data_IF_619619672155
#
_entry.id   IF_619619672155
#
_cell.length_a   1.000
_cell.length_b   1.000
_cell.length_c   1.000
_cell.angle_alpha   90.00
_cell.angle_beta   90.00
_cell.angle_gamma   90.00
#
_symmetry.space_group_name_H-M   'P 1'
#
loop_
_entity.id
_entity.type
_entity.pdbx_description
1 polymer ?
#
# COMPACT_ATOMS: atom_id res chain seq x y z
N UNK A 1 -24.93 -0.51 17.36
CA UNK A 1 -24.38 -1.02 16.49
C UNK A 1 -22.81 -0.68 16.32
N UNK A 2 -22.20 -1.17 15.25
CA UNK A 2 -21.05 -0.81 15.33
C UNK A 2 -20.38 0.45 14.82
N UNK A 3 -19.84 1.14 15.25
CA UNK A 3 -19.24 2.36 14.48
C UNK A 3 -18.86 2.09 13.56
N UNK A 4 -19.13 2.39 12.03
CA UNK A 4 -18.89 2.51 10.60
C UNK A 4 -17.64 3.24 10.55
N UNK A 5 -16.13 3.44 10.17
CA UNK A 5 -15.39 4.16 9.56
C UNK A 5 -15.03 3.94 8.50
N UNK A 6 -15.01 4.56 7.14
CA UNK A 6 -14.44 4.73 6.04
C UNK A 6 -13.14 5.03 5.74
N UNK A 7 -12.11 4.32 5.31
CA UNK A 7 -10.45 4.41 5.09
C UNK A 7 -10.45 4.77 3.39
N UNK A 8 -10.65 6.04 3.54
CA UNK A 8 -10.50 6.12 1.59
C UNK A 8 -9.12 7.29 1.24
N UNK A 9 -9.44 7.68 -0.42
CA UNK A 9 -8.07 7.86 -0.64
C UNK A 9 -8.74 8.72 -1.98
N UNK A 10 -7.55 9.76 -2.20
CA UNK A 10 -7.82 10.56 -3.82
C UNK A 10 -7.15 9.71 -4.92
N UNK A 11 -6.18 8.70 -4.87
CA UNK A 11 -5.38 8.23 -5.26
C UNK A 11 -4.77 7.07 -5.34
N UNK A 12 -4.66 5.48 -5.94
CA UNK A 12 -4.08 4.31 -5.35
C UNK A 12 -2.84 4.76 -4.61
N UNK A 13 -2.53 3.48 -4.05
CA UNK A 13 -1.21 4.03 -3.01
C UNK A 13 -0.98 4.59 -2.01
N UNK A 14 -1.68 5.21 -1.74
CA UNK A 14 -1.79 6.27 -1.24
C UNK A 14 -1.30 5.88 0.84
N UNK A 15 -0.86 4.62 0.51
CA UNK A 15 -0.86 4.51 2.11
C UNK A 15 -2.59 4.46 2.94
N UNK A 16 -3.47 3.70 2.74
CA UNK A 16 -4.65 3.63 3.05
C UNK A 16 -4.38 2.46 4.17
N UNK A 17 -3.84 1.20 3.90
CA UNK A 17 -3.65 -0.48 4.91
C UNK A 17 -2.89 0.31 5.77
N UNK A 18 -1.66 1.10 5.67
CA UNK A 18 -1.09 1.51 6.84
C UNK A 18 -1.62 2.25 7.60
N UNK A 19 -2.77 3.43 7.72
CA UNK A 19 -3.51 4.20 8.49
C UNK A 19 -4.25 2.90 9.09
N UNK A 20 -4.96 1.88 7.84
CA UNK A 20 -5.68 1.12 8.66
C UNK A 20 -5.26 0.29 9.73
N UNK A 21 -4.12 -0.52 9.73
CA UNK A 21 -3.32 -1.21 10.36
C UNK A 21 -3.02 -0.28 11.81
N UNK A 22 -2.46 0.73 11.61
CA UNK A 22 -2.66 1.82 13.02
C UNK A 22 -3.38 1.93 13.71
N UNK A 23 -4.45 2.22 13.14
CA UNK A 23 -5.71 2.77 13.69
C UNK A 23 -6.32 1.56 14.54
N UNK A 24 -6.49 -0.04 13.99
CA UNK A 24 -7.50 -0.81 14.39
C UNK A 24 -6.07 -1.52 15.66
N UNK A 25 -4.62 -1.53 15.60
CA UNK A 25 -3.55 -1.55 16.63
C UNK A 25 -3.87 -0.54 17.70
N UNK A 26 -3.96 0.63 17.32
CA UNK A 26 -4.64 1.63 18.57
C UNK A 26 -5.89 0.79 19.46
N UNK A 27 -6.75 0.80 18.35
CA UNK A 27 -8.44 0.38 18.89
C UNK A 27 -8.33 -0.74 19.80
N UNK A 28 -7.69 -1.42 19.17
CA UNK A 28 -7.70 -2.88 19.92
C UNK A 28 -6.88 -2.87 21.56
N UNK A 29 -5.91 -2.08 21.26
CA UNK A 29 -5.53 -1.60 22.81
C UNK A 29 -5.85 -1.04 23.77
N UNK A 30 -7.09 -0.39 23.52
CA UNK A 30 -7.98 -0.30 24.16
C UNK A 30 -9.48 -0.85 24.61
N UNK A 31 -9.49 -2.21 24.01
CA UNK A 31 -10.35 -3.38 24.05
C UNK A 31 -11.34 -3.10 23.55
N UNK A 32 -11.55 -1.95 22.15
CA UNK A 32 -12.52 -2.05 21.06
C UNK A 32 -12.69 -3.09 20.15
N UNK A 33 -13.62 -3.84 19.79
CA UNK A 33 -13.50 -4.95 18.94
C UNK A 33 -13.72 -4.14 18.01
N UNK A 34 -12.55 -4.67 16.80
CA UNK A 34 -11.98 -4.09 15.67
C UNK A 34 -12.77 -5.16 14.39
N UNK A 35 -13.93 -4.80 13.14
CA UNK A 35 -13.62 -5.33 12.49
C UNK A 35 -13.24 -4.86 11.19
N UNK A 36 -12.63 -5.40 9.72
CA UNK A 36 -12.13 -5.21 8.98
C UNK A 36 -12.43 -5.84 7.55
N UNK A 37 -12.70 -5.18 6.50
CA UNK A 37 -12.80 -5.19 5.18
C UNK A 37 -12.61 -4.06 4.24
N UNK A 38 -12.88 -4.70 2.94
CA UNK A 38 -13.06 -3.82 1.50
C UNK A 38 -14.17 -4.41 1.15
N UNK A 39 -15.14 -3.78 1.16
CA UNK A 39 -16.30 -4.11 0.10
C UNK A 39 -16.45 -4.63 -1.40
N UNK A 40 -15.24 -3.67 -1.92
CA UNK A 40 -14.94 -4.12 -3.31
C UNK A 40 -13.54 -4.49 -3.23
N UNK A 41 -13.32 -5.68 -3.38
CA UNK A 41 -11.80 -6.39 -3.58
C UNK A 41 -11.06 -5.88 -4.72
N UNK A 42 -9.82 -5.66 -4.32
CA UNK A 42 -9.12 -5.27 -5.49
C UNK A 42 -8.12 -6.07 -6.04
N UNK A 43 -7.83 -7.13 -5.23
CA UNK A 43 -6.67 -8.44 -4.88
C UNK A 43 -7.07 -9.59 -4.20
N UNK A 44 -7.46 -10.84 -5.52
CA UNK A 44 -7.51 -12.18 -4.79
C UNK A 44 -6.33 -12.70 -4.69
N UNK A 45 -6.28 -13.77 -3.34
CA UNK A 45 -5.07 -14.48 -3.55
C UNK A 45 -4.74 -15.58 -4.49
N UNK A 46 -6.56 -16.16 -4.92
CA UNK A 46 -6.23 -17.07 -5.91
C UNK A 46 -7.08 -16.36 -7.35
N UNK A 47 -6.99 -16.48 -8.36
CA UNK A 47 -7.84 -15.61 -9.54
C UNK A 47 -8.74 -16.52 -9.98
N UNK A 48 -8.77 -17.66 -9.35
CA UNK A 48 -9.96 -18.91 -9.79
C UNK A 48 -11.17 -18.40 -8.53
N UNK A 49 -11.33 -17.38 -7.51
CA UNK A 49 -12.33 -17.00 -6.58
C UNK A 49 -12.79 -15.57 -7.02
N UNK A 50 -11.97 -14.99 -8.53
CA UNK A 50 -12.83 -14.34 -8.92
C UNK A 50 -14.38 -14.56 -9.37
N UNK A 51 -14.83 -15.64 -9.88
CA UNK A 51 -15.78 -16.18 -10.61
C UNK A 51 -16.52 -16.68 -9.63
N UNK A 52 -16.72 -16.64 -8.45
CA UNK A 52 -17.43 -16.79 -7.59
C UNK A 52 -18.37 -18.06 -7.40
N UNK A 53 -17.84 -19.52 -8.71
CA UNK A 53 -18.64 -20.27 -8.91
C UNK A 53 -18.66 -21.23 -7.55
N UNK A 54 -18.30 -21.03 -6.61
CA UNK A 54 -17.66 -22.01 -4.92
C UNK A 54 -18.25 -21.47 -3.85
N UNK A 55 -19.59 -20.74 -4.27
CA UNK A 55 -20.54 -20.45 -3.29
C UNK A 55 -19.73 -19.79 -1.59
N UNK A 56 -18.41 -19.34 -2.08
CA UNK A 56 -17.92 -19.08 -0.37
C UNK A 56 -17.89 -17.36 -0.54
N UNK A 57 -17.38 -16.73 0.66
CA UNK A 57 -17.58 -15.88 0.91
C UNK A 57 -15.79 -15.10 0.29
N UNK A 58 -16.35 -13.95 -0.84
CA UNK A 58 -14.98 -13.15 -1.46
C UNK A 58 -13.86 -12.55 -0.06
N UNK A 59 -12.96 -12.70 0.16
CA UNK A 59 -12.19 -11.61 1.60
C UNK A 59 -11.16 -11.22 -0.06
N UNK A 60 -10.83 -10.09 0.45
CA UNK A 60 -9.27 -9.45 -0.36
C UNK A 60 -8.16 -9.86 0.40
N UNK A 61 -7.38 -9.58 -0.66
CA UNK A 61 -6.31 -10.27 0.38
C UNK A 61 -5.54 -9.33 1.41
N UNK A 62 -5.68 -8.44 1.11
CA UNK A 62 -5.12 -7.18 1.92
C UNK A 62 -6.12 -7.43 3.36
N UNK A 63 -7.03 -7.79 3.26
CA UNK A 63 -7.70 -8.10 4.80
C UNK A 63 -7.59 -9.58 4.97
N UNK A 64 -7.40 -10.20 4.82
CA UNK A 64 -6.88 -11.25 4.98
C UNK A 64 -5.36 -11.21 5.93
N UNK A 65 -4.60 -10.63 4.98
CA UNK A 65 -3.00 -10.31 5.46
C UNK A 65 -3.14 -9.17 7.19
N UNK A 66 -3.99 -7.94 6.82
CA UNK A 66 -4.17 -7.09 7.88
C UNK A 66 -5.02 -8.00 9.18
N UNK A 67 -5.79 -9.04 8.50
CA UNK A 67 -6.16 -9.38 9.90
C UNK A 67 -5.50 -10.62 10.78
N UNK A 68 -4.69 -11.46 10.00
CA UNK A 68 -3.37 -12.04 10.24
C UNK A 68 -2.38 -11.36 11.15
N UNK A 69 -1.87 -10.23 10.34
CA UNK A 69 -1.12 -9.47 11.56
C UNK A 69 -1.74 -8.70 12.97
N UNK A 70 -2.75 -8.27 12.80
CA UNK A 70 -3.32 -7.56 14.39
C UNK A 70 -4.47 -9.29 14.73
N UNK A 71 -4.21 -10.52 14.64
CA UNK A 71 -4.86 -11.32 15.17
C UNK A 71 -6.45 -11.52 15.37
N UNK A 72 -6.90 -10.75 14.19
CA UNK A 72 -8.45 -10.78 14.11
C UNK A 72 -8.85 -12.43 13.85
N UNK A 73 -9.94 -12.70 14.58
CA UNK A 73 -10.52 -13.97 14.32
C UNK A 73 -11.41 -13.51 12.71
N UNK A 74 -12.05 -14.39 12.38
CA UNK A 74 -12.33 -14.72 10.55
C UNK A 74 -13.97 -14.11 10.74
N UNK A 75 -14.61 -14.06 12.17
CA UNK A 75 -15.97 -13.61 11.95
C UNK A 75 -15.39 -12.08 12.17
N UNK A 76 -14.61 -11.43 12.27
CA UNK A 76 -14.20 -9.95 12.25
C UNK A 76 -13.69 -9.88 11.14
N UNK A 77 -13.36 -10.51 10.30
CA UNK A 77 -13.48 -10.21 8.52
C UNK A 77 -14.19 -10.04 7.71
N UNK A 78 -14.62 -9.18 7.39
CA UNK A 78 -15.85 -8.43 6.46
C UNK A 78 -15.71 -9.44 4.90
N UNK A 79 -16.89 -9.66 4.00
CA UNK A 79 -16.34 -10.24 2.91
C UNK A 79 -16.58 -9.24 2.39
N UNK A 80 -16.01 -8.81 0.89
CA UNK A 80 -15.85 -8.15 -0.41
C UNK A 80 -17.44 -8.48 -0.99
N UNK A 81 -18.02 -7.65 -1.30
CA UNK A 81 -19.48 -7.89 -1.80
C UNK A 81 -19.12 -8.00 -3.32
N UNK A 82 -18.15 -7.64 -4.24
CA UNK A 82 -17.72 -7.29 -5.02
C UNK A 82 -16.33 -7.67 -5.98
N UNK A 83 -15.89 -7.84 -7.26
CA UNK A 83 -13.94 -8.28 -7.05
C UNK A 83 -14.33 -6.77 -8.06
N UNK A 84 -13.14 -5.70 -8.05
CA UNK A 84 -12.50 -5.24 -9.09
C UNK A 84 -12.01 -5.47 -10.27
N UNK A 85 -12.16 -6.28 -11.56
CA UNK A 85 -12.05 -6.81 -12.59
C UNK A 85 -12.07 -6.27 -13.29
N UNK A 86 -11.20 -6.23 -14.56
CA UNK A 86 -11.50 -5.80 -15.96
C UNK A 86 -12.93 -6.76 -16.58
N UNK A 87 -12.47 -8.18 -16.36
CA UNK A 87 -13.59 -9.18 -16.51
C UNK A 87 -15.09 -8.71 -15.91
N UNK A 88 -15.20 -8.77 -14.04
CA UNK A 88 -16.40 -8.12 -13.88
C UNK A 88 -16.73 -6.90 -14.12
N UNK A 89 -16.02 -5.94 -14.63
CA UNK A 89 -16.64 -4.74 -15.50
C UNK A 89 -16.90 -4.71 -16.18
N UNK A 90 -16.68 -5.40 -16.98
CA UNK A 90 -16.89 -5.60 -18.52
C UNK A 90 -18.45 -6.38 -19.03
N UNK A 91 -18.63 -7.23 -18.35
CA UNK A 91 -19.73 -7.83 -17.85
C UNK A 91 -21.17 -7.17 -17.05
N UNK A 92 -20.72 -6.35 -15.87
CA UNK A 92 -21.55 -5.48 -15.66
C UNK A 92 -22.20 -4.35 -16.61
N UNK A 93 -21.14 -3.93 -17.16
CA UNK A 93 -21.39 -2.75 -18.25
C UNK A 93 -22.29 -3.20 -19.29
N UNK A 94 -21.77 -4.55 -19.87
CA UNK A 94 -23.30 -5.02 -21.16
C UNK A 94 -24.17 -5.20 -20.52
N UNK A 95 -24.42 -5.96 -19.23
CA UNK A 95 -25.63 -5.72 -18.13
C UNK A 95 -26.32 -4.22 -18.03
N UNK A 96 -25.42 -3.14 -18.19
CA UNK A 96 -26.18 -1.91 -17.44
C UNK A 96 -26.49 -2.36 -16.11
N UNK A 97 -25.58 -3.39 -15.50
CA UNK A 97 -25.95 -3.49 -14.08
C UNK A 97 -24.91 -3.01 -13.17
N UNK A 98 -25.67 -1.49 -12.74
CA UNK A 98 -24.53 -0.60 -11.93
C UNK A 98 -25.75 -0.17 -10.18
N UNK A 99 -24.97 -0.76 -9.61
CA UNK A 99 -25.04 -0.90 -7.82
C UNK A 99 -24.47 -1.80 -7.21
N UNK A 100 -24.65 -1.34 -5.84
CA UNK A 100 -24.09 -2.74 -5.19
C UNK A 100 -24.44 -3.88 -4.86
N UNK A 101 -25.99 -3.95 -5.73
CA UNK A 101 -26.92 -5.16 -5.39
C UNK A 101 -27.00 -5.75 -4.00
N UNK A 102 -27.47 -6.39 -4.08
CA UNK A 102 -28.35 -6.99 -2.75
C UNK A 102 -27.22 -7.20 -1.40
N UNK A 103 -25.76 -7.62 -1.80
CA UNK A 103 -25.04 -8.17 -0.84
C UNK A 103 -24.99 -6.86 0.07
N UNK A 104 -24.97 -5.77 -0.20
CA UNK A 104 -25.02 -4.27 0.21
C UNK A 104 -26.40 -3.94 1.59
N UNK A 105 -27.16 -4.68 1.55
CA UNK A 105 -28.54 -4.65 2.68
C UNK A 105 -27.75 -5.83 3.48
N UNK A 106 -27.02 -6.91 3.07
CA UNK A 106 -26.63 -8.11 4.11
C UNK A 106 -25.18 -7.13 5.37
N UNK A 107 -24.60 -6.29 4.32
CA UNK A 107 -23.52 -5.89 4.65
C UNK A 107 -24.22 -5.07 6.03
N UNK A 108 -24.97 -4.27 5.27
CA UNK A 108 -25.48 -3.02 6.61
C UNK A 108 -26.27 -3.92 7.90
N UNK A 109 -26.60 -5.20 7.45
CA UNK A 109 -27.44 -5.85 8.53
C UNK A 109 -26.41 -6.02 9.41
N UNK A 110 -25.42 -6.82 8.99
CA UNK A 110 -24.10 -7.20 9.78
C UNK A 110 -23.20 -6.50 10.03
N UNK A 111 -23.59 -5.34 10.32
CA UNK A 111 -23.04 -4.18 10.65
C UNK A 111 -23.18 -3.48 11.81
N UNK A 112 -24.89 -3.57 11.37
CA UNK A 112 -25.47 -3.01 12.42
C UNK A 112 -26.01 -3.91 13.75
N UNK A 113 -25.53 -5.73 13.52
CA UNK A 113 -25.59 -6.73 14.40
C UNK A 113 -24.34 -6.86 15.46
N UNK A 114 -23.23 -5.73 15.54
CA UNK A 114 -22.30 -5.49 16.23
C UNK A 114 -22.36 -4.92 17.06
N UNK A 115 -22.53 -4.83 18.22
CA UNK A 115 -22.32 -4.11 19.11
C UNK A 115 -21.35 -3.59 19.48
N UNK A 116 -21.29 -2.80 20.27
CA UNK A 116 -19.65 -1.65 20.49
C UNK A 116 -18.23 -1.84 19.92
N UNK A 117 -18.26 -2.21 18.88
CA UNK A 117 -17.47 -2.17 17.70
C UNK A 117 -17.02 -1.40 16.91
N UNK A 118 -16.23 -1.44 16.36
CA UNK A 118 -15.56 -0.05 14.77
C UNK A 118 -15.47 -1.42 13.86
N UNK A 119 -16.18 -0.87 12.71
CA UNK A 119 -15.80 -1.65 11.59
C UNK A 119 -15.04 -0.79 10.89
N UNK A 120 -14.22 -0.99 10.83
CA UNK A 120 -12.81 0.21 9.79
C UNK A 120 -13.30 -1.02 8.08
N UNK A 121 -13.51 0.03 7.06
CA UNK A 121 -13.76 -0.62 5.63
C UNK A 121 -12.96 0.15 4.72
N UNK A 122 -12.06 -0.51 4.52
CA UNK A 122 -11.30 0.37 3.11
C UNK A 122 -11.44 0.20 1.98
N UNK A 123 -11.95 1.32 1.39
CA UNK A 123 -12.59 1.48 -0.02
C UNK A 123 -11.45 1.53 -1.04
N UNK A 124 -11.66 1.30 -2.00
CA UNK A 124 -10.91 0.88 -3.00
C UNK A 124 -9.58 2.31 -3.82
N UNK A 125 -9.24 2.28 -5.13
CA UNK A 125 -7.77 2.93 -5.06
C UNK A 125 -8.39 4.77 -4.51
N UNK A 126 -9.33 4.92 -5.64
CA UNK A 126 -9.17 6.70 -5.94
C UNK A 126 -10.50 6.85 -5.24
N UNK A 127 -11.22 8.22 -5.31
CA UNK A 127 -12.54 8.75 -4.60
C UNK A 127 -13.82 8.03 -5.43
N UNK A 128 -13.18 7.94 -7.01
CA UNK A 128 -14.18 7.02 -7.96
C UNK A 128 -14.30 6.17 -8.20
N UNK A 129 -13.20 5.48 -7.93
CA UNK A 129 -13.12 3.70 -8.31
C UNK A 129 -14.30 3.06 -7.53
N UNK A 130 -14.84 2.34 -8.31
CA UNK A 130 -15.84 1.23 -7.88
C UNK A 130 -16.98 2.07 -8.14
N UNK A 131 -17.40 3.03 -9.30
CA UNK A 131 -18.78 3.90 -9.38
C UNK A 131 -19.68 2.78 -9.54
N UNK A 132 -19.11 2.15 -10.81
CA UNK A 132 -20.35 0.82 -11.58
C UNK A 132 -20.45 -0.08 -10.52
N UNK A 133 -20.29 -0.11 -9.67
CA UNK A 133 -20.48 -1.26 -8.68
C UNK A 133 -21.02 -0.42 -7.44
N UNK A 134 -21.45 0.65 -7.47
CA UNK A 134 -22.10 1.15 -6.49
C UNK A 134 -21.51 1.33 -5.14
N UNK A 135 -19.88 1.25 -4.94
CA UNK A 135 -18.82 1.26 -4.06
C UNK A 135 -18.20 2.00 -4.32
N UNK A 136 -17.92 2.80 -4.44
CA UNK A 136 -16.92 4.00 -4.49
C UNK A 136 -17.06 4.97 -3.31
N UNK A 137 -16.18 5.61 -3.08
CA UNK A 137 -15.88 6.07 -1.87
C UNK A 137 -17.15 6.77 -1.12
N UNK A 138 -17.37 8.17 -2.23
CA UNK A 138 -18.79 8.26 -1.64
C UNK A 138 -19.97 7.73 -1.58
N UNK A 139 -20.26 6.67 -2.24
CA UNK A 139 -21.39 6.06 -2.42
C UNK A 139 -21.42 4.95 -1.05
N UNK A 140 -20.06 4.47 -0.39
CA UNK A 140 -20.35 3.65 0.39
C UNK A 140 -20.22 4.98 1.63
N UNK A 141 -19.53 5.95 1.77
CA UNK A 141 -20.07 7.57 2.85
C UNK A 141 -21.50 7.28 2.89
N UNK A 142 -22.26 7.26 1.67
CA UNK A 142 -23.81 7.74 1.61
C UNK A 142 -24.46 6.57 2.11
N UNK A 143 -24.22 6.00 1.12
CA UNK A 143 -25.15 4.21 1.78
C UNK A 143 -25.04 3.96 3.00
N UNK A 144 -23.94 4.09 4.02
CA UNK A 144 -23.45 3.52 5.59
C UNK A 144 -23.73 4.56 6.54
N UNK A 145 -24.12 5.90 5.91
CA UNK A 145 -24.09 6.79 6.67
C UNK A 145 -22.60 7.27 7.70
N UNK A 146 -21.56 7.06 6.90
CA UNK A 146 -20.03 6.86 7.94
C UNK A 146 -18.90 7.90 7.38
N UNK A 147 -18.62 8.26 8.40
CA UNK A 147 -17.28 9.23 8.66
C UNK A 147 -16.53 8.87 7.83
N UNK A 148 -15.75 9.66 6.74
CA UNK A 148 -14.54 9.12 6.16
C UNK A 148 -13.29 9.70 6.87
N UNK A 149 -12.14 9.40 7.07
CA UNK A 149 -10.63 9.52 6.70
C UNK A 149 -10.08 9.61 5.52
N UNK A 150 -9.37 10.46 5.41
CA UNK A 150 -8.57 10.39 3.37
C UNK A 150 -6.85 10.12 4.34
N UNK A 151 -6.74 9.56 3.45
CA UNK A 151 -5.28 9.24 2.94
C UNK A 151 -4.61 9.39 1.89
N UNK A 152 -3.97 10.70 2.07
CA UNK A 152 -3.35 11.42 0.74
C UNK A 152 -1.72 11.82 0.80
N UNK A 153 -1.34 10.83 -0.14
CA UNK A 153 0.15 11.72 -0.31
C UNK A 153 0.22 12.97 -1.11
N UNK A 154 1.16 13.53 -0.02
CA UNK A 154 1.46 15.24 -0.34
C UNK A 154 2.80 15.41 -0.93
N UNK A 155 2.71 16.04 -2.05
CA UNK A 155 3.75 16.24 -2.87
C UNK A 155 4.47 17.63 -2.70
N UNK A 156 3.35 18.46 -3.02
CA UNK A 156 3.29 20.13 -2.54
C UNK A 156 2.03 20.63 -2.12
N UNK A 157 1.80 21.64 -2.15
CA UNK A 157 0.78 22.63 -1.93
C UNK A 157 -0.57 22.20 -3.31
N UNK A 158 0.08 21.65 -4.08
CA UNK A 158 -1.36 21.55 -5.33
C UNK A 158 -1.53 20.61 -5.11
N UNK A 159 -1.36 19.67 -3.93
CA UNK A 159 -2.14 18.24 -3.32
C UNK A 159 -3.14 19.24 -2.85
N UNK A 160 -3.59 20.12 -2.36
CA UNK A 160 -4.51 20.54 -1.34
C UNK A 160 -5.99 19.97 -2.64
N UNK A 161 -5.51 20.64 -4.07
CA UNK A 161 -6.95 20.23 -5.01
C UNK A 161 -7.83 19.39 -5.13
N UNK A 162 -7.15 18.47 -4.72
CA UNK A 162 -8.13 16.87 -4.55
C UNK A 162 -8.48 16.74 -3.50
N UNK A 163 -7.93 17.13 -2.04
CA UNK A 163 -8.64 17.14 -0.99
C UNK A 163 -9.36 18.08 -0.89
N UNK A 164 -9.64 19.34 -1.45
CA UNK A 164 -10.80 20.29 -1.64
C UNK A 164 -11.87 19.38 -2.54
N UNK A 165 -11.81 18.89 -3.22
CA UNK A 165 -12.20 17.95 -4.67
C UNK A 165 -13.32 16.73 -3.41
N UNK A 166 -12.73 16.33 -2.76
CA UNK A 166 -12.86 14.54 -2.10
C UNK A 166 -13.50 16.02 -0.68
N UNK A 167 -13.80 17.29 -0.32
CA UNK A 167 -14.45 17.82 0.71
C UNK A 167 -15.58 17.79 0.07
N UNK A 168 -15.60 18.63 -1.02
CA UNK A 168 -17.01 18.77 -1.83
C UNK A 168 -18.00 17.70 -2.40
N UNK A 169 -16.99 16.78 -2.65
CA UNK A 169 -18.14 15.26 -2.43
C UNK A 169 -18.77 14.66 -1.28
N UNK A 170 -17.70 14.44 -0.55
CA UNK A 170 -17.60 14.09 0.81
C UNK A 170 -18.72 14.80 1.67
N UNK A 171 -18.56 16.06 1.87
CA UNK A 171 -19.02 17.13 2.58
C UNK A 171 -18.99 16.75 4.36
N UNK A 172 -20.06 16.75 5.26
CA UNK A 172 -19.83 16.54 6.57
C UNK A 172 -19.39 15.10 6.80
N UNK A 173 -19.34 14.31 6.27
CA UNK A 173 -18.75 12.90 6.37
C UNK A 173 -17.41 13.27 6.03
N UNK A 174 -16.66 13.43 5.80
CA UNK A 174 -15.19 14.11 5.73
C UNK A 174 -14.75 14.55 7.12
N UNK A 175 -14.29 13.37 7.79
CA UNK A 175 -14.02 13.45 9.32
C UNK A 175 -12.60 14.08 9.32
N UNK A 176 -11.88 14.00 8.45
CA UNK A 176 -10.39 13.79 8.62
C UNK A 176 -9.14 13.33 7.72
N UNK A 177 -7.80 14.09 7.52
CA UNK A 177 -7.00 13.58 6.50
C UNK A 177 -5.51 13.46 7.03
N UNK A 178 -5.35 12.52 6.42
CA UNK A 178 -3.60 11.75 6.92
C UNK A 178 -2.88 11.85 5.67
N UNK A 179 -1.72 12.93 5.91
CA UNK A 179 -1.10 13.55 5.02
C UNK A 179 0.20 12.64 5.02
N UNK A 180 0.24 11.81 3.71
CA UNK A 180 1.21 10.79 3.91
C UNK A 180 2.39 10.85 2.46
N UNK A 181 3.64 10.21 2.76
CA UNK A 181 4.69 10.39 2.27
C UNK A 181 5.46 11.95 1.63
N UNK A 182 5.33 12.35 2.73
CA UNK A 182 5.65 13.36 3.08
C UNK A 182 7.24 13.52 3.18
N UNK A 183 7.87 14.15 2.44
CA UNK A 183 9.75 14.40 2.59
C UNK A 183 10.03 14.84 3.72
N UNK A 184 10.24 13.61 4.45
CA UNK A 184 11.74 13.79 5.87
C UNK A 184 11.71 15.27 6.47
N UNK A 185 12.36 15.81 5.71
CA UNK A 185 12.80 17.14 5.76
C UNK A 185 12.33 18.37 5.45
N UNK A 186 10.50 18.28 5.35
CA UNK A 186 9.16 18.85 5.39
C UNK A 186 8.65 18.85 6.31
N UNK A 187 8.65 17.79 7.21
CA UNK A 187 7.63 17.34 7.61
C UNK A 187 7.18 18.61 8.97
N UNK A 188 8.15 19.28 9.40
CA UNK A 188 8.01 20.30 10.19
C UNK A 188 7.69 21.35 10.27
N UNK A 189 8.15 21.90 8.82
CA UNK A 189 7.47 22.92 7.99
C UNK A 189 6.00 22.70 7.74
N UNK A 190 5.52 21.77 7.56
CA UNK A 190 4.41 21.14 7.11
C UNK A 190 3.54 21.61 8.24
N UNK A 191 4.21 20.74 9.16
CA UNK A 191 3.04 20.83 10.62
C UNK A 191 2.97 22.75 11.57
N UNK A 192 3.91 22.85 11.17
CA UNK A 192 4.13 24.45 11.32
C UNK A 192 3.08 25.91 10.79
N UNK A 193 3.23 25.29 9.24
CA UNK A 193 2.81 26.18 8.56
C UNK A 193 1.48 25.49 7.54
N UNK A 194 1.31 24.53 7.15
CA UNK A 194 0.86 23.78 6.04
C UNK A 194 -0.61 23.34 6.41
N UNK A 195 -0.42 22.17 7.99
CA UNK A 195 -1.44 21.75 8.58
C UNK A 195 -2.58 23.47 9.22
N UNK A 196 -2.09 24.10 9.67
CA UNK A 196 -2.97 25.07 10.11
C UNK A 196 -3.83 26.01 9.28
N UNK A 197 -3.14 25.93 7.47
CA UNK A 197 -3.51 26.37 6.80
C UNK A 197 -4.85 25.48 6.12
N UNK A 198 -4.44 24.23 6.12
CA UNK A 198 -5.34 23.30 5.61
C UNK A 198 -6.68 23.42 6.58
N UNK A 199 -6.55 23.06 7.87
CA UNK A 199 -7.44 23.15 8.77
C UNK A 199 -8.29 24.93 8.62
N UNK A 200 -7.68 26.08 8.37
CA UNK A 200 -8.51 26.87 8.27
C UNK A 200 -9.45 26.81 7.06
N UNK A 201 -9.12 26.08 5.73
CA UNK A 201 -9.63 25.80 5.01
C UNK A 201 -11.59 24.43 5.66
N UNK A 202 -11.20 24.20 6.77
CA UNK A 202 -12.09 23.16 7.17
C UNK A 202 -11.77 21.55 6.61
N UNK A 203 -10.55 21.40 6.97
CA UNK A 203 -10.11 20.31 6.55
C UNK A 203 -9.10 19.67 8.14
N UNK A 204 -9.79 18.89 8.78
CA UNK A 204 -9.05 18.25 9.88
C UNK A 204 -8.17 17.61 9.71
N UNK A 205 -6.54 17.79 10.09
CA UNK A 205 -5.52 17.29 10.15
C UNK A 205 -5.27 16.19 10.99
N UNK A 206 -5.29 14.99 10.45
CA UNK A 206 -5.12 13.60 11.60
C UNK A 206 -3.67 13.29 11.70
N UNK A 207 -3.15 13.71 10.76
CA UNK A 207 -1.51 13.12 10.29
C UNK A 207 -0.41 13.91 9.47
N UNK A 208 0.49 13.51 10.02
CA UNK A 208 1.96 13.59 8.51
C UNK A 208 2.84 12.83 8.67
N UNK A 209 2.42 12.03 7.65
CA UNK A 209 3.68 11.01 7.58
C UNK A 209 4.32 11.04 7.01
N UNK A 210 5.83 10.97 7.39
CA UNK A 210 6.80 10.87 6.45
C UNK A 210 7.23 10.19 5.67
N UNK A 211 7.81 9.75 4.13
CA UNK A 211 7.79 9.00 3.31
C UNK A 211 9.29 7.87 3.91
N UNK A 212 8.53 6.94 3.88
CA UNK A 212 10.00 5.79 4.41
C UNK A 212 10.33 4.84 2.84
N UNK A 213 11.85 4.78 3.20
CA UNK A 213 11.77 3.72 2.15
C UNK A 213 11.72 2.50 2.09
N UNK A 214 11.39 1.88 3.50
CA UNK A 214 11.36 0.37 3.55
C UNK A 214 9.63 0.15 3.35
N UNK A 215 8.45 1.10 3.64
CA UNK A 215 6.91 0.71 3.36
C UNK A 215 7.00 1.23 1.41
N UNK A 216 7.89 1.98 0.79
CA UNK A 216 7.81 2.20 -0.70
C UNK A 216 8.95 0.79 -1.32
N UNK A 217 9.22 0.32 -0.55
CA UNK A 217 10.06 -1.25 -1.30
C UNK A 217 9.46 -2.35 -1.49
N UNK A 218 10.53 -3.14 -2.51
CA UNK A 218 9.62 -3.91 -3.57
C UNK A 218 10.66 -5.23 -3.30
N UNK A 219 10.37 -6.55 -3.08
CA UNK A 219 10.72 -7.61 -3.14
C UNK A 219 11.63 -8.00 -4.27
N UNK A 220 12.29 -8.58 -4.50
CA UNK A 220 13.36 -9.29 -4.98
C UNK A 220 12.05 -9.79 -6.58
N UNK A 221 11.46 -10.99 -5.51
CA UNK A 221 10.40 -11.76 -6.08
C UNK A 221 9.10 -10.80 -7.06
N UNK A 222 8.93 -9.88 -6.75
CA UNK A 222 7.98 -8.81 -7.43
C UNK A 222 8.55 -8.50 -8.58
N UNK A 223 10.14 -7.57 -8.49
CA UNK A 223 10.79 -7.18 -9.25
C UNK A 223 11.61 -8.15 -10.46
N UNK A 224 11.73 -9.47 -10.01
CA UNK A 224 11.47 -10.70 -11.23
C UNK A 224 10.59 -11.16 -12.50
N UNK A 225 8.88 -11.07 -11.17
CA UNK A 225 7.84 -10.86 -12.03
C UNK A 225 7.61 -9.95 -13.18
N UNK A 226 7.73 -8.74 -12.29
CA UNK A 226 7.90 -7.52 -13.10
C UNK A 226 8.54 -7.23 -14.39
N UNK A 227 9.39 -7.62 -14.16
CA UNK A 227 10.37 -7.56 -15.37
C UNK A 227 10.96 -8.79 -15.99
N UNK A 228 9.76 -9.33 -16.24
CA UNK A 228 9.76 -11.02 -16.31
C UNK A 228 11.22 -11.71 -16.72
N UNK A 229 11.60 -11.69 -15.42
CA UNK A 229 13.56 -11.83 -15.51
C UNK A 229 13.63 -13.53 -14.89
N UNK A 230 14.53 -13.96 -15.64
CA UNK A 230 15.33 -15.06 -15.29
C UNK A 230 16.26 -15.09 -13.68
N UNK A 231 15.70 -15.61 -13.19
CA UNK A 231 16.24 -15.79 -11.85
C UNK A 231 17.86 -16.92 -11.54
N UNK A 232 18.64 -16.64 -11.76
CA UNK A 232 20.13 -17.06 -12.00
C UNK A 232 20.29 -18.07 -10.70
N UNK A 233 20.92 -17.72 -9.48
CA UNK A 233 21.19 -17.74 -8.53
C UNK A 233 20.15 -17.13 -7.31
N UNK A 234 20.35 -18.02 -5.74
CA UNK A 234 20.10 -17.59 -4.96
C UNK A 234 18.34 -17.66 -4.70
N UNK A 235 17.47 -18.59 -5.22
CA UNK A 235 15.69 -18.34 -4.90
C UNK A 235 15.10 -18.55 -3.84
N UNK A 236 16.12 -18.80 -3.11
CA UNK A 236 15.50 -18.52 -1.53
C UNK A 236 15.44 -17.48 -1.02
N UNK A 237 16.02 -16.37 -1.80
CA UNK A 237 16.24 -14.39 -1.42
C UNK A 237 15.45 -14.38 -1.85
N UNK A 238 14.69 -14.75 -2.57
CA UNK A 238 13.49 -13.15 -2.88
C UNK A 238 12.71 -12.61 -2.62
N UNK A 239 12.73 -13.42 -1.01
CA UNK A 239 11.82 -12.13 -0.17
C UNK A 239 12.39 -10.89 0.22
N UNK A 240 13.83 -10.68 0.00
CA UNK A 240 14.52 -9.51 0.13
C UNK A 240 14.34 -8.12 -0.22
N UNK A 241 14.16 -7.22 0.68
CA UNK A 241 13.27 -6.25 0.39
C UNK A 241 14.30 -4.94 -0.36
N UNK A 242 14.12 -4.29 -1.59
CA UNK A 242 14.63 -3.34 -2.21
C UNK A 242 14.36 -2.07 -1.75
N UNK A 243 15.06 -1.10 -1.35
CA UNK A 243 14.70 0.21 -1.15
C UNK A 243 14.89 1.26 -1.59
N UNK A 244 16.06 0.71 -2.15
CA UNK A 244 16.32 2.17 -3.58
C UNK A 244 17.17 1.14 -5.01
N UNK A 245 17.12 2.24 -6.21
CA UNK A 245 17.81 1.25 -7.11
C UNK A 245 19.42 2.29 -7.55
N UNK A 246 20.43 1.68 -8.06
CA UNK A 246 21.54 1.57 -8.33
C UNK A 246 21.81 1.44 -10.21
N UNK A 247 22.56 2.62 -11.22
CA UNK A 247 22.43 2.30 -12.07
C UNK A 247 24.11 1.79 -12.10
N UNK A 248 24.83 0.60 -12.58
CA UNK A 248 26.32 0.56 -12.32
C UNK A 248 26.88 0.70 -14.45
N UNK A 249 26.44 2.22 -14.32
CA UNK A 249 26.94 2.96 -15.60
C UNK A 249 28.38 3.76 -15.44
N UNK A 250 28.71 3.53 -14.50
CA UNK A 250 30.02 4.57 -13.82
C UNK A 250 31.74 3.53 -13.82
N UNK A 251 32.34 4.37 -13.59
CA UNK A 251 33.83 3.24 -13.44
C UNK A 251 33.73 3.04 -12.34
N UNK A 252 34.42 1.15 -11.84
CA UNK A 252 34.70 0.98 -10.48
C UNK A 252 34.73 1.72 -9.51
N UNK A 253 35.66 2.52 -9.93
CA UNK A 253 36.02 3.25 -8.07
C UNK A 253 34.85 4.32 -7.82
N UNK A 254 34.09 5.03 -8.80
CA UNK A 254 32.98 5.63 -8.73
C UNK A 254 32.01 4.91 -8.02
N UNK A 255 32.22 3.62 -8.60
CA UNK A 255 31.00 2.90 -8.41
C UNK A 255 30.85 2.86 -6.88
N UNK A 256 32.07 1.96 -6.46
CA UNK A 256 32.31 1.49 -5.37
C UNK A 256 32.52 2.90 -4.18
N UNK A 257 32.47 3.92 -4.42
CA UNK A 257 31.82 5.01 -3.14
C UNK A 257 30.55 5.19 -3.32
N UNK A 258 30.03 5.05 -4.50
CA UNK A 258 28.42 5.70 -4.27
C UNK A 258 27.81 4.30 -3.67
N UNK A 259 28.26 2.67 -4.47
CA UNK A 259 27.36 1.82 -3.48
C UNK A 259 27.25 2.13 -2.49
N UNK A 260 28.90 2.10 -1.49
CA UNK A 260 28.92 1.95 -0.09
C UNK A 260 27.96 2.89 1.24
N UNK A 261 27.95 4.25 0.01
CA UNK A 261 26.55 5.01 0.65
C UNK A 261 25.14 4.70 0.84
N UNK A 262 25.09 3.55 -0.03
CA UNK A 262 23.61 2.87 -0.14
C UNK A 262 23.18 1.97 0.53
N UNK A 263 22.01 1.50 1.09
CA UNK A 263 21.94 0.33 1.99
C UNK A 263 20.20 -0.34 0.77
N UNK A 264 20.48 -1.80 0.85
CA UNK A 264 19.32 -2.51 0.31
C UNK A 264 18.88 -2.05 -1.16
N UNK A 265 19.65 -2.00 -1.73
CA UNK A 265 19.79 -1.62 -3.16
C UNK A 265 19.64 -2.64 -4.08
N UNK A 266 19.01 -2.92 -5.30
CA UNK A 266 19.37 -3.10 -6.55
C UNK A 266 20.06 -2.38 -7.03
N UNK A 267 21.08 -3.70 -7.61
CA UNK A 267 21.77 -2.84 -9.24
C UNK A 267 21.74 -3.16 -10.08
N UNK A 268 21.30 -2.09 -11.42
CA UNK A 268 20.82 -2.58 -12.84
C UNK A 268 22.40 -2.42 -13.25
N UNK A 269 23.09 -3.51 -13.92
CA UNK A 269 24.23 -2.89 -14.96
C UNK A 269 24.16 -4.19 -16.42
N UNK A 270 24.89 -3.65 -17.38
CA UNK A 270 25.35 -4.90 -18.38
C UNK A 270 25.73 -6.06 -17.99
N UNK A 271 25.48 -6.98 -18.54
CA UNK A 271 25.78 -8.59 -18.54
C UNK A 271 27.27 -8.36 -18.92
N UNK A 272 28.09 -7.71 -19.47
CA UNK A 272 29.20 -7.32 -19.95
C UNK A 272 30.14 -6.77 -19.40
N UNK A 273 29.91 -5.45 -18.01
CA UNK A 273 30.17 -5.39 -16.95
C UNK A 273 30.76 -5.76 -15.78
N UNK A 274 31.49 -7.04 -15.90
CA UNK A 274 32.06 -7.82 -15.07
C UNK A 274 32.55 -7.10 -13.85
N UNK A 275 33.37 -6.30 -14.03
CA UNK A 275 34.02 -5.41 -12.91
C UNK A 275 32.53 -4.55 -12.01
N UNK A 276 31.99 -3.94 -12.50
CA UNK A 276 30.69 -3.07 -12.07
C UNK A 276 29.89 -4.14 -11.22
N UNK A 277 29.62 -5.87 -11.83
CA UNK A 277 28.70 -6.73 -11.02
C UNK A 277 29.43 -7.15 -9.91
N UNK A 278 30.64 -7.58 -9.91
CA UNK A 278 31.94 -7.76 -8.65
C UNK A 278 31.39 -6.59 -7.65
N UNK A 279 31.73 -5.65 -7.97
CA UNK A 279 31.66 -4.32 -6.88
C UNK A 279 30.27 -4.10 -6.69
N UNK A 280 29.01 -4.18 -6.90
CA UNK A 280 28.11 -4.32 -6.62
C UNK A 280 27.85 -5.55 -5.38
N UNK A 281 28.23 -6.83 -6.12
CA UNK A 281 28.29 -7.63 -5.16
C UNK A 281 29.19 -7.49 -3.20
N UNK A 282 30.00 -6.55 -3.47
CA UNK A 282 30.95 -6.46 -2.21
C UNK A 282 30.24 -5.33 -1.61
N UNK A 283 29.31 -4.37 -2.25
CA UNK A 283 28.36 -3.78 -1.27
C UNK A 283 26.88 -4.37 -0.40
N UNK A 284 25.54 -3.37 -0.05
CA UNK A 284 24.91 -3.48 0.50
C UNK A 284 23.82 -3.95 -0.34
N UNK A 285 24.02 -4.67 -1.56
CA UNK A 285 23.19 -5.09 -2.90
C UNK A 285 22.07 -6.11 -2.14
N UNK A 286 20.93 -5.95 -2.81
CA UNK A 286 19.96 -7.27 -2.11
C UNK A 286 19.68 -7.89 -3.98
N UNK A 287 19.67 -7.32 -4.96
CA UNK A 287 19.92 -8.08 -5.82
C UNK A 287 20.54 -7.41 -7.19
N UNK A 288 21.23 -8.25 -7.65
CA UNK A 288 21.65 -7.57 -8.88
C UNK A 288 21.37 -8.10 -10.54
N UNK A 289 20.79 -7.09 -10.83
CA UNK A 289 19.85 -7.12 -12.86
C UNK A 289 20.79 -6.90 -13.46
N UNK A 290 21.06 -7.98 -14.45
CA UNK A 290 21.71 -8.09 -15.88
C UNK A 290 21.06 -7.52 -16.81
N UNK A 291 21.33 -6.45 -17.46
CA UNK A 291 20.56 -6.18 -19.00
C UNK A 291 21.42 -6.70 -19.83
N UNK A 292 20.70 -6.86 -21.14
CA UNK A 292 21.52 -7.35 -22.55
C UNK A 292 21.86 -8.66 -22.57
N UNK A 293 22.13 -8.46 -23.59
CA UNK A 293 22.90 -10.27 -24.23
C UNK A 293 23.84 -10.53 -23.92
N UNK A 294 24.18 -11.85 -23.18
CA UNK A 294 25.50 -12.54 -22.60
C UNK A 294 25.22 -13.35 -21.00
N UNK A 295 25.58 -14.04 -20.65
CA UNK A 295 26.04 -14.69 -19.61
C UNK A 295 26.51 -14.60 -18.58
N UNK A 296 26.85 -14.34 -17.49
CA UNK A 296 27.46 -14.12 -16.52
C UNK A 296 28.42 -14.82 -16.25
N UNK A 297 30.00 -14.58 -16.15
CA UNK A 297 31.01 -15.61 -15.84
C UNK A 297 30.44 -16.53 -14.50
N UNK A 298 30.77 -17.53 -14.71
CA UNK A 298 31.10 -18.44 -13.63
C UNK A 298 31.14 -18.33 -12.04
N UNK A 299 32.17 -17.16 -12.22
CA UNK A 299 32.64 -16.42 -11.22
C UNK A 299 31.67 -15.66 -10.24
N UNK A 300 31.17 -14.74 -11.22
CA UNK A 300 30.25 -14.05 -10.60
C UNK A 300 29.21 -15.04 -10.31
N UNK A 301 28.73 -15.83 -10.43
CA UNK A 301 27.59 -16.80 -10.12
C UNK A 301 27.79 -17.33 -8.66
N UNK A 302 29.14 -18.12 -8.38
CA UNK A 302 29.48 -18.53 -7.15
C UNK A 302 29.68 -17.15 -6.27
N UNK A 303 29.98 -16.01 -6.68
CA UNK A 303 30.05 -14.90 -5.57
C UNK A 303 29.05 -15.11 -5.63
N UNK A 304 27.63 -13.95 -6.52
CA UNK A 304 26.44 -13.99 -5.78
C UNK A 304 26.02 -15.08 -4.86
N UNK A 305 26.09 -16.75 -5.19
CA UNK A 305 25.79 -17.76 -3.88
C UNK A 305 26.30 -17.32 -2.42
N UNK A 306 27.58 -17.32 -2.68
CA UNK A 306 28.51 -16.94 -1.50
C UNK A 306 27.92 -15.54 -0.79
N UNK A 307 28.00 -14.58 -1.09
CA UNK A 307 27.03 -13.67 -0.73
C UNK A 307 25.43 -13.69 -0.46
N UNK A 308 24.80 -14.63 -1.00
CA UNK A 308 23.33 -15.01 -0.97
C UNK A 308 22.74 -13.62 -1.51
N UNK A 309 23.05 -12.98 -2.58
CA UNK A 309 22.72 -12.07 -3.60
C UNK A 309 22.08 -12.32 -4.71
N UNK A 310 20.89 -12.57 -4.86
CA UNK A 310 20.08 -12.99 -5.81
C UNK A 310 20.64 -12.20 -7.06
N UNK A 311 20.32 -13.39 -8.32
CA UNK A 311 21.19 -12.76 -9.87
C UNK A 311 19.48 -12.92 -10.47
N UNK A 312 19.65 -11.22 -11.14
CA UNK A 312 18.63 -11.71 -12.36
C UNK A 312 19.29 -11.31 -13.34
N UNK A 313 18.60 -12.29 -14.47
CA UNK A 313 18.48 -11.34 -16.36
C UNK A 313 17.66 -11.48 -16.85
N UNK A 314 17.91 -10.06 -17.35
CA UNK A 314 16.39 -9.95 -18.28
C UNK A 314 16.47 -9.14 -19.80
N UNK A 315 15.71 -9.17 -20.55
CA UNK A 315 16.12 -8.93 -21.97
C UNK A 315 16.07 -7.51 -22.07
N UNK A 316 14.83 -7.01 -21.59
CA UNK A 316 14.85 -5.58 -21.87
C UNK A 316 16.39 -4.63 -21.72
N UNK A 317 16.64 -3.31 -22.07
CA UNK A 317 17.88 -2.84 -21.94
C UNK A 317 17.47 -1.94 -20.66
N UNK A 318 19.00 -1.62 -20.38
CA UNK A 318 18.96 -0.61 -18.74
C UNK A 318 18.07 0.31 -18.34
N UNK A 319 17.80 1.02 -19.63
CA UNK A 319 16.53 2.23 -19.30
C UNK A 319 15.36 1.70 -19.26
N UNK A 320 14.95 0.83 -20.24
CA UNK A 320 13.53 0.05 -20.11
C UNK A 320 13.35 -0.85 -18.78
N UNK A 321 14.52 -1.38 -18.05
CA UNK A 321 14.41 -2.14 -16.97
C UNK A 321 14.78 -0.95 -15.45
N UNK A 322 15.29 -0.25 -16.20
CA UNK A 322 15.34 1.01 -14.64
C UNK A 322 14.02 2.07 -14.71
N UNK A 323 12.99 2.01 -16.14
CA UNK A 323 11.82 2.59 -15.69
C UNK A 323 10.80 1.52 -14.67
N UNK A 324 10.90 0.47 -15.42
CA UNK A 324 9.94 -0.50 -14.65
C UNK A 324 9.80 -0.88 -12.82
N UNK A 325 11.66 -1.25 -12.37
CA UNK A 325 12.12 -0.44 -11.34
C UNK A 325 11.25 0.31 -10.77
N UNK A 326 11.54 1.69 -11.36
CA UNK A 326 11.46 3.43 -10.42
C UNK A 326 9.78 2.82 -10.67
N UNK A 327 8.68 2.31 -11.14
CA UNK A 327 7.39 2.06 -11.31
C UNK A 327 6.76 1.28 -10.05
N UNK A 328 8.11 0.28 -10.14
CA UNK A 328 7.61 -0.70 -8.63
C UNK A 328 7.50 -0.01 -7.71
N UNK A 329 8.27 0.89 -6.92
CA UNK A 329 8.43 1.38 -5.97
C UNK A 329 7.21 2.85 -5.42
N UNK A 330 6.76 2.05 -4.24
CA UNK A 330 6.05 2.85 -3.88
C UNK A 330 4.28 2.40 -4.59
N UNK A 331 4.55 1.51 -5.42
CA UNK A 331 3.51 0.77 -6.64
C UNK A 331 3.41 -0.60 -5.87
N UNK A 332 3.18 -1.16 -4.78
CA UNK A 332 3.18 -2.63 -4.04
C UNK A 332 2.17 -2.50 -2.93
N UNK A 333 1.65 -3.48 -2.53
CA UNK A 333 1.12 -3.62 -1.22
C UNK A 333 1.75 -3.81 -0.42
N UNK A 334 1.17 -3.78 0.86
CA UNK A 334 1.75 -3.97 2.34
C UNK A 334 1.32 -5.44 2.47
N UNK A 335 2.53 -6.46 2.30
CA UNK A 335 2.24 -7.34 2.90
C UNK A 335 3.51 -8.47 3.30
N UNK A 336 3.90 -7.57 3.57
CA UNK A 336 5.37 -7.91 4.58
C UNK A 336 5.21 -7.94 5.57
N UNK A 337 5.58 -9.02 6.65
CA UNK A 337 5.25 -8.34 8.34
C UNK A 337 5.99 -7.51 8.68
N UNK A 338 7.41 -6.76 8.50
CA UNK A 338 8.64 -6.29 8.93
C UNK A 338 7.71 -4.58 8.43
N UNK A 339 7.21 -4.93 7.03
CA UNK A 339 6.67 -3.43 6.53
C UNK A 339 5.05 -3.11 7.39
N UNK A 340 4.32 -3.91 7.65
CA UNK A 340 3.07 -3.90 8.84
C UNK A 340 3.64 -3.37 10.21
N UNK A 341 3.92 -3.75 11.11
CA UNK A 341 5.35 -3.75 12.20
C UNK A 341 5.55 -2.08 12.49
N UNK A 342 6.34 -1.82 10.90
CA UNK A 342 7.04 -0.30 11.26
C UNK A 342 5.56 0.51 10.80
N UNK A 343 4.57 0.22 9.85
CA UNK A 343 3.55 1.43 9.13
C UNK A 343 2.69 1.38 10.87
N UNK A 344 2.44 0.74 11.40
CA UNK A 344 1.99 0.62 12.66
C UNK A 344 2.26 1.77 13.80
N UNK A 345 4.22 1.44 13.78
CA UNK A 345 5.11 2.39 14.27
C UNK A 345 4.93 3.61 13.96
N UNK A 346 4.75 3.98 12.64
CA UNK A 346 5.22 5.33 11.99
C UNK A 346 3.68 5.64 12.26
N UNK A 347 2.10 5.41 12.30
CA UNK A 347 0.93 6.08 12.35
C UNK A 347 0.72 6.59 13.92
N UNK A 348 1.34 5.77 14.79
CA UNK A 348 1.33 5.82 16.23
C UNK A 348 2.40 7.31 16.28
N UNK A 349 3.37 7.28 15.77
CA UNK A 349 4.31 8.57 15.94
C UNK A 349 3.87 9.96 15.87
N UNK A 350 3.22 9.64 14.05
CA UNK A 350 2.89 10.45 13.35
C UNK A 350 1.30 11.37 13.41
N UNK A 351 0.16 10.36 13.90
CA UNK A 351 -1.26 10.41 13.21
C UNK A 351 -1.22 11.11 14.91
N UNK A 352 -2.45 11.90 15.05
CA UNK A 352 -3.52 12.22 16.38
C UNK A 352 -4.69 11.27 15.79
N UNK A 353 -5.51 10.36 16.15
CA UNK A 353 -7.01 9.95 16.39
C UNK A 353 -7.88 10.55 17.20
N UNK A 354 -7.24 11.03 18.45
CA UNK A 354 -8.07 11.77 19.55
C UNK A 354 -9.67 12.50 18.69
N UNK A 355 -8.97 13.77 18.39
CA UNK A 355 -10.13 14.41 17.71
C UNK A 355 -11.50 13.52 17.01
N UNK A 356 -10.98 12.49 15.94
CA UNK A 356 -12.11 11.23 15.65
C UNK A 356 -12.35 10.73 16.58
N UNK A 357 -11.65 10.03 17.79
CA UNK A 357 -12.32 8.79 18.33
C UNK A 357 -13.32 9.67 19.50
N UNK A 358 -13.13 10.97 19.53
CA UNK A 358 -14.01 12.23 20.22
C UNK A 358 -15.48 12.21 19.46
N UNK A 359 -15.28 12.56 18.05
CA UNK A 359 -16.09 12.57 17.29
C UNK A 359 -17.08 11.83 17.01
N UNK A 360 -16.72 10.36 16.84
CA UNK A 360 -17.28 8.60 16.92
C UNK A 360 -17.95 8.55 17.97
N UNK A 361 -17.74 9.19 19.66
CA UNK A 361 -17.78 8.62 20.93
C UNK A 361 -17.07 7.34 21.14
N UNK A 362 -16.27 7.06 21.01
CA UNK A 362 -15.40 5.66 20.93
C UNK A 362 -14.29 6.17 22.22
N UNK A 363 -13.97 5.34 22.83
CA UNK A 363 -12.87 5.33 24.19
C UNK A 363 -12.13 6.03 24.22
N UNK A 364 -11.62 7.30 24.96
CA UNK A 364 -10.29 7.96 24.41
C UNK A 364 -8.77 7.52 24.53
N UNK A 365 -7.96 7.76 23.55
CA UNK A 365 -6.07 7.11 24.16
C UNK A 365 -5.97 7.57 24.92
N UNK A 366 -5.54 6.51 25.88
CA UNK A 366 -4.81 6.23 27.04
C UNK A 366 -3.44 6.66 26.50
N UNK A 367 -2.84 7.93 27.53
CA UNK A 367 -1.37 8.30 26.84
C UNK A 367 -0.23 7.81 27.16
#
# INVERSE_FOLDING_TARGET
>A
MATTLLIGSCEPFSGKSAVVLGLARLLGRQGVKVLFGKPLATTLQNPADAHGDRGGAVIDADVRFVGQTLGLADNQLIPSLHVLAPETAHARLLASDVGPGPGFEALREQLAAVPDGVALLEAAGSLHEGLLYGLSLGQLAEGLDAPVVLVHPWNDSCSIDSLLAAKAQLGHRLAGVVLNAVTPEDVPMLRAEVVPAIERLGLAVLGVMPRSPLLRSVTVEELARRLDAQVLCCRDRLDLLVETLSIGAMNVNSAMEFFRRRRNMAVVTGADRTDIQLAALEASTQCLILTGAGDPLTQLLNRAEELEVPLLKVEHDTLTTVEVIEQAFGHVRLHEAVKATYAVRLVEEHCDFSPLLTQLKLPAIAG
#
